data_IF_201983445452
#
_entry.id   IF_201983445452
#
_cell.length_a   1.000
_cell.length_b   1.000
_cell.length_c   1.000
_cell.angle_alpha   90.00
_cell.angle_beta   90.00
_cell.angle_gamma   90.00
#
_symmetry.space_group_name_H-M   'P 1'
#
loop_
_entity.id
_entity.type
_entity.pdbx_description
1 polymer ?
#
# COMPACT_ATOMS: atom_id res chain seq x y z
N UNK A 1 -0.78 22.51 7.30
CA UNK A 1 1.07 21.93 7.15
C UNK A 1 1.28 22.87 6.03
N UNK A 2 0.88 23.12 4.99
CA UNK A 2 1.06 23.72 3.78
C UNK A 2 2.06 25.30 3.95
N UNK A 3 1.70 25.83 4.60
CA UNK A 3 1.59 27.26 5.45
C UNK A 3 3.00 27.74 5.71
N UNK A 4 3.94 26.21 6.16
CA UNK A 4 4.98 26.68 6.76
C UNK A 4 6.30 25.97 6.01
N UNK A 5 5.93 25.20 4.80
CA UNK A 5 6.91 24.88 3.57
C UNK A 5 7.62 25.97 2.78
N UNK A 6 9.02 25.87 3.22
CA UNK A 6 9.86 26.58 1.95
C UNK A 6 9.82 25.46 0.61
N UNK A 7 10.07 27.05 -0.22
CA UNK A 7 10.01 26.51 -1.68
C UNK A 7 11.52 24.94 -2.06
N UNK A 8 12.26 25.57 -0.64
CA UNK A 8 13.41 25.03 -0.79
C UNK A 8 13.69 23.64 -0.51
N UNK A 9 12.08 23.14 0.72
CA UNK A 9 11.77 21.55 1.04
C UNK A 9 10.92 21.02 -0.02
N UNK A 10 9.80 21.51 -0.96
CA UNK A 10 9.06 21.26 -1.24
C UNK A 10 10.08 20.67 -2.53
N UNK A 11 11.04 21.37 -3.27
CA UNK A 11 12.07 21.16 -4.21
C UNK A 11 12.74 19.88 -3.94
N UNK A 12 13.86 19.66 -2.71
CA UNK A 12 13.90 18.55 -1.82
C UNK A 12 13.28 17.50 -2.00
N UNK A 13 11.64 17.45 -1.38
CA UNK A 13 10.68 16.27 -1.51
C UNK A 13 10.34 15.51 -2.99
N UNK A 14 10.46 16.74 -4.02
CA UNK A 14 10.38 16.57 -5.31
C UNK A 14 11.44 15.51 -5.95
N UNK A 15 12.74 15.92 -5.49
CA UNK A 15 13.97 15.31 -6.19
C UNK A 15 13.76 13.62 -5.17
N UNK A 16 13.48 13.97 -4.11
CA UNK A 16 13.44 12.31 -3.11
C UNK A 16 12.41 11.51 -4.05
N UNK A 17 11.14 12.17 -4.51
CA UNK A 17 10.00 11.35 -4.97
C UNK A 17 10.73 10.63 -6.85
N UNK A 18 11.21 11.78 -7.29
CA UNK A 18 11.98 11.59 -8.60
C UNK A 18 12.99 10.09 -8.68
N UNK A 19 13.95 10.02 -7.18
CA UNK A 19 15.12 9.46 -6.66
C UNK A 19 13.65 8.04 -6.90
N UNK A 20 12.63 7.79 -5.82
CA UNK A 20 11.80 6.58 -5.48
C UNK A 20 11.00 6.05 -6.66
N UNK A 21 10.79 7.09 -8.06
CA UNK A 21 10.49 6.40 -8.87
C UNK A 21 11.38 5.89 -9.72
N UNK A 22 12.43 6.44 -9.90
CA UNK A 22 13.67 5.51 -10.75
C UNK A 22 14.42 4.14 -9.66
N UNK A 23 14.35 3.75 -8.23
CA UNK A 23 14.61 2.77 -7.60
C UNK A 23 13.24 1.69 -8.24
N UNK A 24 12.24 2.42 -8.18
CA UNK A 24 11.20 1.11 -8.45
C UNK A 24 10.95 0.68 -10.02
N UNK A 25 11.52 1.55 -10.78
CA UNK A 25 12.00 1.72 -11.84
C UNK A 25 13.10 0.54 -12.32
N UNK A 26 13.93 0.33 -11.77
CA UNK A 26 14.96 -0.61 -11.45
C UNK A 26 14.09 -1.69 -11.23
N UNK A 27 13.49 -1.80 -9.98
CA UNK A 27 13.32 -2.66 -9.15
C UNK A 27 12.33 -3.61 -10.01
N UNK A 28 11.49 -3.34 -10.83
CA UNK A 28 10.74 -3.45 -12.08
C UNK A 28 11.31 -4.10 -13.25
N UNK A 29 12.11 -3.97 -13.52
CA UNK A 29 13.23 -4.91 -14.64
C UNK A 29 14.00 -5.77 -14.00
N UNK A 30 13.56 -6.55 -13.26
CA UNK A 30 14.31 -7.33 -12.68
C UNK A 30 12.86 -8.07 -12.11
N UNK A 31 11.84 -7.96 -11.52
CA UNK A 31 9.93 -8.02 -10.63
C UNK A 31 9.27 -7.54 -11.71
N UNK A 32 8.34 -8.65 -11.48
CA UNK A 32 7.22 -8.19 -12.40
C UNK A 32 6.03 -7.53 -11.83
N UNK A 33 5.97 -7.94 -10.35
CA UNK A 33 5.13 -7.35 -9.09
C UNK A 33 5.58 -7.24 -7.81
N UNK A 34 5.34 -6.26 -7.34
CA UNK A 34 5.73 -6.33 -5.69
C UNK A 34 4.88 -6.42 -4.93
N UNK A 35 4.82 -7.74 -4.01
CA UNK A 35 3.72 -8.15 -3.20
C UNK A 35 3.64 -7.41 -1.38
N UNK A 36 3.27 -6.92 -1.49
CA UNK A 36 3.31 -6.26 0.34
C UNK A 36 1.71 -6.40 1.22
N UNK A 37 2.02 -6.57 2.63
CA UNK A 37 0.83 -5.80 3.05
C UNK A 37 0.25 -4.86 2.87
N UNK A 38 -1.26 -4.46 2.75
CA UNK A 38 -1.77 -3.13 2.31
C UNK A 38 -1.54 -1.81 3.85
N UNK A 39 -1.72 -2.35 4.50
CA UNK A 39 -1.05 -1.21 5.94
C UNK A 39 -0.10 -2.49 6.50
N UNK A 40 0.72 -1.40 7.41
CA UNK A 40 1.50 -1.81 8.83
C UNK A 40 0.77 -2.49 10.11
N UNK A 41 -0.47 -2.48 9.88
CA UNK A 41 -0.88 -2.69 11.10
C UNK A 41 -2.77 -3.51 11.26
N UNK A 42 -2.91 -4.31 11.98
CA UNK A 42 -3.92 -4.38 12.08
C UNK A 42 -5.23 -3.81 12.08
N UNK A 43 -6.32 -4.23 11.90
CA UNK A 43 -7.72 -2.97 12.24
C UNK A 43 -7.70 -2.63 13.10
N UNK A 44 -8.28 -1.25 13.25
CA UNK A 44 -8.08 -0.86 15.08
C UNK A 44 -9.59 -0.13 15.22
N UNK A 45 -10.26 0.45 16.39
CA UNK A 45 -11.54 0.70 16.81
C UNK A 45 -11.73 1.83 15.69
N UNK A 46 -13.61 2.10 15.51
CA UNK A 46 -13.70 3.08 15.01
C UNK A 46 -13.38 4.35 15.78
N UNK A 47 -13.40 5.45 15.25
CA UNK A 47 -13.09 6.94 15.94
C UNK A 47 -11.88 7.62 16.16
N UNK A 48 -10.91 6.64 15.56
CA UNK A 48 -9.63 6.53 15.81
C UNK A 48 -9.22 7.25 14.02
N UNK A 49 -8.51 8.24 13.76
CA UNK A 49 -7.77 8.47 12.46
C UNK A 49 -6.71 7.57 12.35
N UNK A 50 -6.11 7.10 13.53
CA UNK A 50 -4.41 6.25 13.59
C UNK A 50 -4.47 5.53 14.73
N UNK A 51 -4.03 3.96 14.36
CA UNK A 51 -3.94 3.23 15.55
C UNK A 51 -3.40 3.22 16.76
N UNK A 52 -4.61 3.74 17.80
CA UNK A 52 -4.57 3.92 19.30
C UNK A 52 -3.11 3.66 20.06
N UNK A 53 -2.83 2.20 19.84
CA UNK A 53 -1.75 2.12 20.38
C UNK A 53 -0.44 1.97 19.89
N UNK A 54 -0.24 2.50 18.53
CA UNK A 54 1.05 2.85 17.79
C UNK A 54 1.78 4.00 18.64
N UNK A 55 3.02 3.81 18.69
CA UNK A 55 3.96 4.68 19.14
C UNK A 55 4.67 5.35 17.86
N UNK A 56 5.03 6.62 17.96
CA UNK A 56 5.63 7.67 16.94
C UNK A 56 6.82 6.76 15.75
N UNK A 57 7.41 5.95 17.27
CA UNK A 57 8.85 5.50 17.18
C UNK A 57 8.39 3.72 15.84
N UNK A 58 7.09 3.24 15.88
CA UNK A 58 6.83 2.36 15.12
C UNK A 58 6.56 2.79 13.56
N UNK A 59 6.78 3.88 13.35
CA UNK A 59 7.04 4.39 11.89
C UNK A 59 5.52 4.66 11.63
N UNK A 60 4.80 5.07 10.10
CA UNK A 60 3.89 5.26 9.59
C UNK A 60 3.18 4.21 8.96
N UNK A 61 1.98 4.00 9.81
CA UNK A 61 1.07 2.92 9.43
C UNK A 61 0.55 2.93 7.78
N UNK A 62 0.54 4.30 7.03
CA UNK A 62 0.54 4.42 5.83
C UNK A 62 1.98 3.93 4.93
N UNK A 63 3.20 3.38 5.63
CA UNK A 63 4.38 3.32 4.75
C UNK A 63 3.97 2.55 3.38
N UNK A 64 3.37 1.45 3.80
CA UNK A 64 3.15 0.05 2.61
C UNK A 64 2.11 1.01 1.57
N UNK A 65 1.35 1.96 1.46
CA UNK A 65 1.23 2.52 0.68
C UNK A 65 1.47 4.13 0.12
N UNK A 66 1.18 4.90 0.83
CA UNK A 66 2.44 6.06 0.16
C UNK A 66 3.34 6.13 -0.82
N UNK A 67 4.56 5.15 -0.44
CA UNK A 67 5.03 5.25 -1.74
C UNK A 67 4.67 5.18 -3.13
N UNK A 68 4.06 4.36 -3.18
CA UNK A 68 3.30 3.88 -4.60
C UNK A 68 2.06 5.01 -4.99
N UNK A 69 1.86 5.86 -4.35
CA UNK A 69 0.72 6.97 -4.40
C UNK A 69 2.19 8.19 -5.09
N UNK A 70 3.49 8.16 -4.51
CA UNK A 70 3.78 9.38 -4.97
C UNK A 70 4.88 8.73 -6.04
N UNK A 71 4.91 7.30 -6.37
CA UNK A 71 5.64 7.08 -7.50
C UNK A 71 4.63 6.56 -8.83
N UNK A 72 3.39 6.99 -8.67
CA UNK A 72 1.75 6.94 -9.66
C UNK A 72 1.88 5.55 -9.56
N UNK A 73 2.28 4.65 -9.37
CA UNK A 73 2.14 3.16 -10.02
C UNK A 73 1.09 2.67 -9.33
N UNK A 74 0.70 1.50 -10.39
CA UNK A 74 -1.06 0.75 -10.12
C UNK A 74 -0.43 -0.16 -9.06
N UNK A 75 -2.08 -0.10 -8.12
CA UNK A 75 -1.58 -0.69 -7.01
C UNK A 75 -2.55 -0.97 -6.81
N UNK A 76 -2.99 -2.34 -6.29
CA UNK A 76 -4.33 -2.90 -5.65
C UNK A 76 -4.35 -3.97 -4.68
N UNK A 77 -5.13 -3.29 -3.63
CA UNK A 77 -5.13 -4.22 -2.28
C UNK A 77 -6.08 -5.46 -2.49
N UNK A 78 -6.37 -6.96 -2.55
CA UNK A 78 -6.87 -7.88 -2.66
C UNK A 78 -7.58 -8.57 -1.19
N UNK A 79 -8.48 -8.69 -0.43
CA UNK A 79 -8.85 -9.49 0.96
C UNK A 79 -7.81 -11.05 0.63
N UNK A 80 -6.70 -11.28 1.62
CA UNK A 80 -5.72 -12.24 1.35
C UNK A 80 -5.81 -13.29 2.75
N UNK A 81 -7.07 -12.75 3.83
CA UNK A 81 -7.05 -13.73 5.18
C UNK A 81 -7.78 -12.93 6.12
N UNK A 82 -8.10 -13.54 7.48
CA UNK A 82 -8.31 -12.66 8.58
C UNK A 82 -7.26 -12.88 9.45
N UNK A 83 -7.08 -12.09 10.59
CA UNK A 83 -6.00 -12.08 11.44
C UNK A 83 -6.63 -12.68 12.57
N UNK A 84 -5.55 -13.46 13.74
CA UNK A 84 -6.55 -14.20 14.63
C UNK A 84 -7.50 -13.73 15.38
N UNK A 85 -7.87 -12.51 15.44
CA UNK A 85 -8.84 -11.84 16.28
C UNK A 85 -9.97 -11.44 15.48
N UNK A 86 -9.94 -12.13 13.92
CA UNK A 86 -10.76 -11.87 12.78
C UNK A 86 -10.84 -10.42 11.96
N UNK A 87 -9.98 -9.80 12.11
CA UNK A 87 -10.01 -8.65 11.61
C UNK A 87 -9.39 -8.74 10.26
N UNK A 88 -10.20 -8.48 8.96
CA UNK A 88 -9.65 -8.67 7.80
C UNK A 88 -7.95 -8.37 7.39
N UNK A 89 -7.26 -8.84 6.52
CA UNK A 89 -6.38 -8.42 6.01
C UNK A 89 -6.19 -8.45 4.46
N UNK A 90 -5.43 -7.04 3.75
CA UNK A 90 -5.19 -6.97 2.67
C UNK A 90 -3.87 -6.69 2.08
N UNK A 91 -4.00 -8.17 1.20
CA UNK A 91 -2.83 -8.17 0.56
C UNK A 91 -2.19 -6.91 -0.91
N UNK A 92 -1.71 -6.21 -0.91
CA UNK A 92 -1.35 -4.79 -1.64
C UNK A 92 -0.23 -5.97 -2.96
N UNK A 93 -0.62 -5.96 -4.38
CA UNK A 93 0.20 -5.92 -5.67
C UNK A 93 0.22 -4.75 -6.38
N UNK A 94 1.30 -4.43 -6.60
CA UNK A 94 1.74 -3.10 -7.00
C UNK A 94 2.91 -3.58 -8.47
N UNK A 95 2.56 -3.04 -9.60
CA UNK A 95 3.15 -3.25 -10.83
C UNK A 95 4.26 -1.98 -11.44
N UNK A 96 4.62 -2.11 -12.15
CA UNK A 96 5.47 -1.33 -13.03
C UNK A 96 4.41 0.19 -13.55
N UNK A 97 4.92 1.62 -13.46
CA UNK A 97 4.59 2.38 -14.46
C UNK A 97 3.62 2.15 -15.13
N UNK A 98 2.46 2.07 -15.45
CA UNK A 98 1.06 1.73 -16.28
C UNK A 98 0.87 0.63 -16.92
N UNK A 99 1.20 -0.14 -15.25
CA UNK A 99 0.62 -1.49 -15.96
C UNK A 99 -0.38 -2.14 -15.08
N UNK A 100 -1.72 -1.98 -15.16
CA UNK A 100 -2.86 -2.02 -14.79
C UNK A 100 -3.34 -2.86 -15.25
N UNK A 101 -3.30 -2.96 -16.46
CA UNK A 101 -3.68 -4.77 -16.62
C UNK A 101 -3.38 -6.17 -15.98
N UNK A 102 -1.72 -5.54 -15.76
CA UNK A 102 -0.92 -6.68 -15.62
C UNK A 102 -1.26 -6.90 -14.00
N UNK A 103 -1.66 -5.66 -12.92
CA UNK A 103 -1.61 -5.44 -11.70
C UNK A 103 -3.20 -6.55 -11.84
N UNK A 104 -4.38 -5.75 -12.39
CA UNK A 104 -5.96 -6.58 -12.09
C UNK A 104 -5.54 -7.49 -12.85
N UNK A 105 -4.72 -7.90 -13.28
CA UNK A 105 -5.09 -9.78 -13.49
C UNK A 105 -4.26 -10.85 -12.77
N UNK A 106 -3.09 -10.07 -11.95
CA UNK A 106 -2.86 -11.09 -11.08
C UNK A 106 -3.51 -10.57 -9.75
N UNK A 107 -4.49 -9.64 -9.47
CA UNK A 107 -5.20 -9.80 -8.71
C UNK A 107 -6.67 -10.69 -8.45
N UNK A 108 -7.03 -10.96 -10.03
CA UNK A 108 -8.15 -11.60 -10.57
C UNK A 108 -7.84 -13.19 -10.21
N UNK A 109 -5.98 -13.50 -10.38
CA UNK A 109 -5.55 -14.73 -10.31
C UNK A 109 -5.72 -15.35 -9.10
N UNK A 110 -5.56 -14.15 -8.46
CA UNK A 110 -5.35 -14.13 -7.01
C UNK A 110 -6.45 -14.47 -5.99
N UNK A 111 -7.44 -13.78 -6.78
CA UNK A 111 -8.89 -13.95 -5.63
C UNK A 111 -9.70 -15.16 -6.52
N UNK A 112 -9.34 -16.30 -7.50
CA UNK A 112 -9.96 -17.01 -7.94
C UNK A 112 -9.06 -18.08 -6.81
N UNK A 113 -7.92 -17.89 -6.53
CA UNK A 113 -7.01 -19.11 -5.94
C UNK A 113 -7.32 -18.90 -4.76
N UNK A 114 -8.25 -17.85 -3.99
CA UNK A 114 -8.00 -17.32 -2.57
C UNK A 114 -9.59 -16.92 -2.53
N UNK A 115 -10.80 -17.30 -2.67
CA UNK A 115 -11.81 -16.74 -2.51
C UNK A 115 -12.82 -16.14 -0.84
N UNK A 116 -11.85 -15.73 -0.29
CA UNK A 116 -11.74 -14.97 1.17
C UNK A 116 -12.52 -13.50 0.57
N UNK A 117 -12.61 -12.91 -0.33
CA UNK A 117 -13.54 -11.96 -0.27
C UNK A 117 -15.43 -12.11 -0.45
N UNK A 118 -15.42 -13.30 -0.47
CA UNK A 118 -16.79 -14.07 -0.46
C UNK A 118 -17.12 -14.13 1.21
N UNK A 119 -16.74 -14.50 1.66
CA UNK A 119 -16.82 -14.26 3.28
C UNK A 119 -17.83 -13.35 3.49
N UNK A 120 -18.61 -12.82 4.18
CA UNK A 120 -19.43 -11.61 4.86
C UNK A 120 -19.41 -11.63 6.32
N UNK A 121 -19.82 -10.47 7.07
CA UNK A 121 -18.99 -10.31 8.70
C UNK A 121 -20.43 -10.97 9.48
N UNK A 122 -20.62 -11.37 10.14
CA UNK A 122 -21.41 -11.67 10.62
C UNK A 122 -22.07 -10.58 11.31
N UNK A 123 -23.21 -10.03 10.50
CA UNK A 123 -24.41 -9.10 11.26
C UNK A 123 -25.60 -9.36 11.31
#
# INVERSE_FOLDING_TARGET
RGDRMNPVNLLDSEAERIQLRAKMATFHQKYDLLIVPTLACAPFVVGYDQPPHRKRADGDFMAMVAPFDLTGQPAISVPCGFSAKGGPIGLQIVGPFGSDALVLRAARAFERANPVGRLRPPI
#
